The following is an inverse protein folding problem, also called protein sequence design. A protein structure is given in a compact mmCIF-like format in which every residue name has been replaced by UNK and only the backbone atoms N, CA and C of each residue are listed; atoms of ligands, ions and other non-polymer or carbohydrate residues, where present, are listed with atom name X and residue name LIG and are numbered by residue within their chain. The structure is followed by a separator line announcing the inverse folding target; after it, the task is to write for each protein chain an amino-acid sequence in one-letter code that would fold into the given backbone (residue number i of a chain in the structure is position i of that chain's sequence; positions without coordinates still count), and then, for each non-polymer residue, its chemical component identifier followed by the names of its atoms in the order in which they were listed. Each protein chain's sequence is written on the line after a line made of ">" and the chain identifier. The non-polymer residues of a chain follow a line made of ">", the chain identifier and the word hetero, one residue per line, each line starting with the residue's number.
data_IF_486640870901
#
_entry.id   IF_486640870901
#
_cell.length_a   1.000
_cell.length_b   1.000
_cell.length_c   1.000
_cell.angle_alpha   90.00
_cell.angle_beta   90.00
_cell.angle_gamma   90.00
#
_symmetry.space_group_name_H-M   'P 1'
#
loop_
_entity.id
_entity.type
_entity.pdbx_description
1 polymer ?
#
# COMPACT_ATOMS: atom_id res chain seq x y z
N UNK A 1 10.14 -8.55 -1.64
CA UNK A 1 10.24 -7.51 -0.53
C UNK A 1 10.59 -7.72 0.47
N UNK A 2 11.20 -6.93 1.39
CA UNK A 2 11.76 -7.09 2.60
C UNK A 2 10.85 -6.68 3.66
N UNK A 3 10.74 -7.08 5.07
CA UNK A 3 9.80 -7.13 5.97
C UNK A 3 10.77 -5.91 6.98
N UNK A 4 9.80 -4.89 7.39
CA UNK A 4 10.57 -4.10 8.55
C UNK A 4 10.73 -4.81 9.76
N UNK A 5 11.94 -4.11 9.76
CA UNK A 5 12.51 -4.87 11.75
C UNK A 5 11.43 -4.61 12.64
N UNK A 6 11.13 -3.03 12.54
CA UNK A 6 10.38 -2.18 13.50
C UNK A 6 8.86 -2.68 13.90
N UNK A 7 7.95 -3.64 12.90
CA UNK A 7 6.93 -3.87 12.15
C UNK A 7 6.96 -5.07 11.02
N UNK A 8 6.45 -6.05 11.71
CA UNK A 8 6.82 -6.97 10.61
C UNK A 8 5.61 -6.88 9.72
N UNK A 9 4.34 -6.60 10.08
CA UNK A 9 2.66 -6.23 8.52
C UNK A 9 3.54 -5.15 7.93
N UNK A 10 4.59 -4.47 8.11
CA UNK A 10 5.20 -3.18 7.01
C UNK A 10 6.34 -4.30 6.29
N UNK A 11 6.21 -4.43 4.71
CA UNK A 11 7.37 -4.63 3.81
C UNK A 11 7.57 -3.89 2.90
N UNK A 12 8.67 -3.57 2.44
CA UNK A 12 9.39 -2.55 1.60
C UNK A 12 9.76 -2.99 0.52
N UNK A 13 10.17 -2.58 -0.60
CA UNK A 13 10.72 -2.98 -2.07
C UNK A 13 11.61 -1.67 -2.41
N UNK A 14 12.48 -1.76 -2.33
CA UNK A 14 13.13 -0.43 -3.12
C UNK A 14 13.12 -0.89 -4.50
N UNK A 15 13.61 0.25 -6.00
CA UNK A 15 13.61 -0.17 -7.24
C UNK A 15 15.06 0.22 -7.45
N UNK A 16 15.74 -0.13 -8.23
CA UNK A 16 16.44 0.43 -8.92
C UNK A 16 16.65 1.80 -8.80
N UNK A 17 15.82 2.62 -9.40
CA UNK A 17 15.31 3.89 -9.96
C UNK A 17 15.44 4.95 -8.61
N UNK A 18 15.92 4.42 -7.09
CA UNK A 18 15.47 5.18 -5.95
C UNK A 18 13.86 5.40 -5.36
N UNK A 19 13.17 4.43 -6.73
CA UNK A 19 11.96 4.48 -6.12
C UNK A 19 11.48 3.45 -5.03
N UNK A 20 10.78 3.40 -3.82
CA UNK A 20 9.78 2.83 -2.90
C UNK A 20 8.67 2.57 -2.79
N UNK A 21 8.03 0.93 -2.98
CA UNK A 21 6.76 0.80 -2.71
C UNK A 21 7.06 0.30 -1.00
N UNK A 22 5.47 0.54 -0.51
CA UNK A 22 5.46 0.08 0.91
C UNK A 22 4.13 -0.58 0.51
N UNK A 23 3.92 -2.01 1.47
CA UNK A 23 2.97 -3.11 1.68
C UNK A 23 2.92 -3.17 3.08
N UNK A 24 1.57 -3.07 3.85
CA UNK A 24 0.95 -2.77 4.56
C UNK A 24 0.00 -4.12 4.78
N UNK A 25 0.41 -4.57 5.46
CA UNK A 25 -0.81 -5.98 5.53
C UNK A 25 -1.66 -5.83 7.24
N UNK A 26 -2.72 -5.70 7.43
CA UNK A 26 -3.51 -5.71 8.56
C UNK A 26 -4.80 -6.59 7.92
N UNK A 27 -4.53 -7.64 9.24
CA UNK A 27 -5.68 -8.51 9.21
C UNK A 27 -6.58 -9.44 8.01
N UNK A 28 -7.19 -7.88 7.37
CA UNK A 28 -8.01 -8.40 5.96
C UNK A 28 -7.67 -7.05 4.69
N UNK A 29 -7.21 -6.33 5.31
CA UNK A 29 -6.68 -5.26 4.39
C UNK A 29 -5.46 -4.96 3.77
N UNK A 30 -4.97 -4.82 2.89
CA UNK A 30 -3.62 -4.72 2.66
C UNK A 30 -3.70 -3.29 1.78
N UNK A 31 -2.91 -2.51 2.23
CA UNK A 31 -2.85 -1.08 2.16
C UNK A 31 -0.88 -0.88 1.44
N UNK A 32 -0.89 -0.87 0.15
CA UNK A 32 -0.47 -0.48 -0.81
C UNK A 32 0.08 0.92 -0.67
N UNK A 33 1.57 1.46 -0.61
CA UNK A 33 1.76 2.85 -0.98
C UNK A 33 3.09 2.95 -1.38
N UNK A 34 3.88 4.33 -2.15
CA UNK A 34 4.86 4.53 -2.74
C UNK A 34 4.89 5.05 -3.69
N UNK A 35 6.19 5.60 -4.20
CA UNK A 35 6.57 6.48 -5.48
C UNK A 35 6.68 5.85 -7.19
N UNK A 36 7.08 4.76 -6.58
CA UNK A 36 7.10 3.60 -7.78
C UNK A 36 5.28 2.99 -8.41
N UNK A 37 4.89 3.87 -9.50
CA UNK A 37 3.41 3.79 -9.61
C UNK A 37 3.67 2.29 -10.46
N UNK A 38 4.58 2.23 -11.27
CA UNK A 38 5.00 0.38 -11.69
C UNK A 38 4.82 -0.65 -11.06
N UNK A 39 5.80 -0.43 -10.24
CA UNK A 39 5.67 -1.37 -9.08
C UNK A 39 4.59 -1.48 -8.05
N UNK A 40 3.75 -0.39 -7.88
CA UNK A 40 2.60 -0.84 -7.41
C UNK A 40 1.49 -1.24 -8.36
N UNK A 41 1.36 -1.14 -9.25
CA UNK A 41 0.73 -1.65 -10.55
C UNK A 41 0.75 -3.15 -10.48
N UNK A 42 2.26 -3.23 -10.62
CA UNK A 42 2.62 -4.83 -10.70
C UNK A 42 2.52 -5.70 -9.69
N UNK A 43 2.90 -4.72 -8.06
CA UNK A 43 2.31 -5.59 -6.65
C UNK A 43 0.71 -5.92 -7.15
N UNK A 44 -0.30 -4.79 -7.29
CA UNK A 44 -1.57 -5.10 -7.53
C UNK A 44 -2.37 -6.30 -8.31
N UNK A 45 -1.41 -6.10 -9.20
CA UNK A 45 -1.75 -7.20 -10.04
C UNK A 45 -1.37 -8.97 -9.61
N UNK A 46 0.14 -8.58 -9.37
CA UNK A 46 0.24 -10.05 -8.51
C UNK A 46 -0.63 -10.70 -7.65
N UNK A 47 -1.40 -9.79 -6.66
CA UNK A 47 -2.02 -10.02 -5.56
C UNK A 47 -3.44 -10.39 -6.05
N UNK A 48 -3.49 -9.42 -7.07
CA UNK A 48 -5.38 -10.05 -7.94
C UNK A 48 -4.90 -11.43 -8.23
N UNK A 49 -4.21 -11.88 -8.91
CA UNK A 49 -3.59 -13.00 -9.76
C UNK A 49 -3.41 -14.25 -8.40
N UNK A 50 -2.89 -14.19 -7.45
CA UNK A 50 -2.57 -14.93 -6.62
C UNK A 50 -3.55 -15.33 -5.40
N UNK A 51 -4.61 -14.26 -5.26
CA UNK A 51 -5.62 -14.28 -4.15
C UNK A 51 -7.32 -13.39 -4.80
N UNK A 52 -8.04 -13.85 -4.38
CA UNK A 52 -8.90 -13.17 -4.24
C UNK A 52 -9.11 -12.03 -3.61
N UNK A 53 -8.50 -11.16 -3.95
CA UNK A 53 -8.53 -9.68 -3.59
C UNK A 53 -9.26 -8.62 -4.41
N UNK A 54 -9.88 -7.95 -3.90
CA UNK A 54 -10.55 -6.61 -4.53
C UNK A 54 -9.84 -4.93 -4.38
N UNK A 55 -9.62 -4.56 -5.17
CA UNK A 55 -9.05 -3.36 -5.19
C UNK A 55 -9.77 -2.24 -4.59
N UNK A 56 -10.13 -1.62 -3.37
CA UNK A 56 -10.93 -0.81 -3.28
C UNK A 56 -10.33 0.97 -3.54
N UNK A 57 -9.47 1.22 -4.41
CA UNK A 57 -9.30 2.18 -4.86
C UNK A 57 -7.90 2.90 -3.95
N UNK A 58 -8.39 4.24 -4.15
CA UNK A 58 -7.57 5.33 -2.95
C UNK A 58 -7.99 4.34 -1.12
N UNK A 59 -7.06 4.67 -0.38
CA UNK A 59 -7.33 4.52 1.30
C UNK A 59 -8.14 5.78 1.38
N UNK A 60 -9.42 5.53 1.87
CA UNK A 60 -10.28 6.41 2.41
C UNK A 60 -10.80 6.11 3.97
N UNK A 61 -10.68 4.80 4.60
CA UNK A 61 -10.82 4.43 6.16
C UNK A 61 -9.86 3.55 5.94
N UNK A 62 -9.21 3.52 7.23
CA UNK A 62 -8.18 2.32 7.96
C UNK A 62 -8.20 2.44 9.46
N UNK A 63 -8.40 1.34 9.81
CA UNK A 63 -8.75 1.21 11.20
C UNK A 63 -9.48 1.92 11.75
N UNK A 64 -10.88 2.44 11.41
CA UNK A 64 -11.80 3.46 11.80
C UNK A 64 -11.76 5.02 11.82
N UNK A 65 -10.19 5.18 11.03
CA UNK A 65 -9.94 6.68 10.52
C UNK A 65 -10.51 6.94 9.22
N UNK A 66 -10.92 8.44 9.23
CA UNK A 66 -11.05 8.62 7.91
C UNK A 66 -9.95 9.32 7.26
N UNK A 67 -9.75 9.54 5.72
CA UNK A 67 -8.26 9.63 5.29
C UNK A 67 -9.38 10.14 4.09
N UNK A 68 -8.88 11.72 3.92
CA UNK A 68 -9.49 12.26 2.65
C UNK A 68 -8.35 12.93 2.06
N UNK A 69 -8.14 12.04 0.99
CA UNK A 69 -7.06 12.41 0.01
C UNK A 69 -7.45 14.08 -0.93
N UNK A 70 -6.79 14.67 -1.05
CA UNK A 70 -6.95 15.83 -2.06
C UNK A 70 -5.25 15.98 -3.06
N UNK A 71 -5.31 16.34 -3.83
CA UNK A 71 -4.14 17.19 -4.43
C UNK A 71 -3.75 18.29 -3.50
N UNK A 72 -3.91 18.85 -2.82
CA UNK A 72 -3.23 19.78 -1.85
C UNK A 72 -2.92 18.90 -0.23
N UNK A 73 -2.93 17.51 -0.44
CA UNK A 73 -2.42 16.76 0.86
C UNK A 73 -3.84 15.78 1.19
N UNK A 74 -3.41 15.41 2.58
CA UNK A 74 -4.11 14.08 3.13
C UNK A 74 -4.78 15.03 4.51
N UNK A 75 -5.92 14.75 4.53
CA UNK A 75 -6.52 15.15 6.12
C UNK A 75 -7.37 13.91 6.78
N UNK A 76 -6.72 13.83 8.07
CA UNK A 76 -7.60 12.72 8.72
C UNK A 76 -8.65 13.26 9.91
N UNK A 77 -9.55 12.23 10.49
CA UNK A 77 -10.26 12.34 10.66
C UNK A 77 -11.18 10.94 11.98
#
# INVERSE_FOLDING_TARGET
>A
MICCEADHSVFFKHSLTHEFVYLVVYVNDIVITGDDQEGIKALKQHLFKHFQTKDLGPLRYFLGIEVAQSKSGIAIS
#
